data_IF_214720859730
#
_entry.id   IF_214720859730
#
_cell.length_a   1.000
_cell.length_b   1.000
_cell.length_c   1.000
_cell.angle_alpha   90.00
_cell.angle_beta   90.00
_cell.angle_gamma   90.00
#
_symmetry.space_group_name_H-M   'P 1'
#
loop_
_entity.id
_entity.type
_entity.pdbx_description
1 polymer ?
#
# COMPACT_ATOMS: atom_id res chain seq x y z
N UNK A 1 11.41 17.04 -26.00
CA UNK A 1 11.29 16.66 -24.36
C UNK A 1 10.07 15.30 -24.43
N UNK A 2 10.11 14.02 -24.52
CA UNK A 2 9.24 13.34 -24.22
C UNK A 2 8.47 13.27 -23.29
N UNK A 3 7.27 13.80 -22.88
CA UNK A 3 6.50 13.89 -21.60
C UNK A 3 6.26 11.72 -21.18
N UNK A 4 7.08 11.41 -20.66
CA UNK A 4 6.44 10.26 -19.48
C UNK A 4 5.27 10.27 -19.05
N UNK A 5 4.55 9.56 -19.95
CA UNK A 5 3.46 9.72 -19.41
C UNK A 5 3.00 8.08 -19.08
N UNK A 6 3.15 8.74 -17.26
CA UNK A 6 2.91 7.73 -16.16
C UNK A 6 1.76 6.98 -16.52
N UNK A 7 1.61 5.59 -16.90
CA UNK A 7 0.05 4.81 -17.36
C UNK A 7 -0.19 3.79 -15.70
N UNK A 8 -0.66 4.27 -14.98
CA UNK A 8 -1.31 3.13 -13.84
C UNK A 8 -2.10 2.02 -14.43
N UNK A 9 -2.05 1.19 -14.29
CA UNK A 9 -3.20 -0.21 -14.62
C UNK A 9 -4.35 0.22 -13.95
N UNK A 10 -4.41 0.85 -12.74
CA UNK A 10 -5.65 1.32 -12.30
C UNK A 10 -6.45 1.99 -12.97
N UNK A 11 -7.94 1.82 -12.61
CA UNK A 11 -9.41 2.83 -13.20
C UNK A 11 -9.54 4.28 -13.05
N UNK A 12 -8.00 4.64 -11.77
CA UNK A 12 -8.65 5.85 -11.58
C UNK A 12 -7.23 6.68 -12.76
N UNK A 13 -6.32 5.98 -13.38
CA UNK A 13 -4.86 6.11 -14.22
C UNK A 13 -4.84 6.95 -14.95
N UNK A 14 -6.16 8.05 -15.17
CA UNK A 14 -6.54 8.18 -16.27
C UNK A 14 -6.15 9.91 -16.80
N UNK A 15 -5.35 10.39 -15.20
CA UNK A 15 -4.93 12.14 -14.73
C UNK A 15 -3.40 12.07 -15.43
N UNK A 16 -3.60 13.39 -15.79
CA UNK A 16 -1.86 14.00 -15.91
C UNK A 16 -0.95 14.05 -15.21
N UNK A 17 -1.64 14.34 -13.95
CA UNK A 17 -0.49 14.08 -12.58
C UNK A 17 -0.45 13.67 -11.37
N UNK A 18 0.46 12.79 -10.99
CA UNK A 18 0.82 11.56 -9.98
C UNK A 18 -0.07 12.03 -8.74
N UNK A 19 0.32 13.53 -8.35
CA UNK A 19 -0.09 14.10 -6.98
C UNK A 19 -1.92 13.67 -7.05
N UNK A 20 -2.36 14.64 -8.33
CA UNK A 20 -3.37 14.94 -8.20
C UNK A 20 -4.58 13.80 -8.08
N UNK A 21 -3.83 12.96 -8.73
CA UNK A 21 -4.61 11.19 -9.39
C UNK A 21 -4.72 10.97 -8.18
N UNK A 22 -4.41 10.52 -7.26
CA UNK A 22 -4.14 9.66 -5.97
C UNK A 22 -4.97 10.35 -5.18
N UNK A 23 -4.45 11.79 -4.81
CA UNK A 23 -5.71 12.62 -4.08
C UNK A 23 -7.04 12.42 -4.41
N UNK A 24 -6.97 12.92 -5.68
CA UNK A 24 -8.70 12.65 -6.32
C UNK A 24 -9.46 11.30 -5.79
N UNK A 25 -8.15 10.05 -6.08
CA UNK A 25 -8.93 8.58 -6.31
C UNK A 25 -9.44 8.40 -4.61
N UNK A 26 -8.42 8.95 -3.62
CA UNK A 26 -8.54 9.22 -2.16
C UNK A 26 -10.01 9.75 -1.84
N UNK A 27 -10.28 10.84 -2.13
CA UNK A 27 -11.36 11.48 -2.00
C UNK A 27 -12.52 10.77 -2.54
N UNK A 28 -12.70 10.29 -3.66
CA UNK A 28 -13.95 9.87 -3.93
C UNK A 28 -13.93 8.14 -3.46
N UNK A 29 -12.99 7.44 -2.90
CA UNK A 29 -13.40 6.49 -1.98
C UNK A 29 -13.57 6.69 -0.77
N UNK A 30 -13.16 8.23 -0.34
CA UNK A 30 -14.31 8.50 1.22
C UNK A 30 -15.52 9.05 0.64
N UNK A 31 -16.24 9.69 -0.43
CA UNK A 31 -17.49 9.85 -0.30
C UNK A 31 -18.08 8.51 -0.90
N UNK A 32 -17.97 7.97 -1.70
CA UNK A 32 -18.49 6.47 -1.78
C UNK A 32 -18.52 5.86 -0.49
N UNK A 33 -17.71 5.61 0.09
CA UNK A 33 -17.42 4.94 1.98
C UNK A 33 -18.29 5.54 3.00
N UNK A 34 -18.29 7.33 2.50
CA UNK A 34 -19.14 7.77 3.45
C UNK A 34 -18.59 7.66 4.83
N UNK A 35 -19.34 8.25 5.75
CA UNK A 35 -19.16 8.30 7.32
C UNK A 35 -18.30 7.25 7.74
N UNK A 36 -18.76 6.06 7.86
CA UNK A 36 -18.18 5.20 8.28
C UNK A 36 -16.52 4.51 7.85
N UNK A 37 -16.25 4.84 6.40
CA UNK A 37 -14.88 4.49 6.31
C UNK A 37 -13.82 6.25 6.38
N UNK A 38 -14.89 7.07 6.76
CA UNK A 38 -13.85 8.46 7.40
C UNK A 38 -13.81 8.14 8.76
N UNK A 39 -14.38 7.70 9.75
CA UNK A 39 -14.04 7.48 10.97
C UNK A 39 -12.94 5.86 10.92
N UNK A 40 -13.37 5.47 10.29
CA UNK A 40 -11.76 4.27 10.29
C UNK A 40 -11.07 4.67 9.90
N UNK A 41 -10.54 6.00 8.58
CA UNK A 41 -9.49 6.02 8.71
C UNK A 41 -8.69 7.13 9.45
N UNK A 42 -9.50 8.08 10.00
CA UNK A 42 -8.90 9.31 11.18
C UNK A 42 -9.58 9.08 12.27
N UNK A 43 -9.93 7.74 12.83
CA UNK A 43 -10.77 7.69 14.13
C UNK A 43 -12.23 8.21 14.00
N UNK A 44 -12.31 8.19 15.35
CA UNK A 44 -14.12 9.17 15.98
C UNK A 44 -14.11 10.62 15.48
N UNK A 45 -14.23 11.31 14.23
CA UNK A 45 -14.22 12.10 13.97
C UNK A 45 -15.72 12.99 14.02
N UNK A 46 -16.27 11.84 14.75
CA UNK A 46 -17.79 12.64 14.86
C UNK A 46 -18.68 12.61 13.54
N UNK A 47 -18.19 12.23 12.17
CA UNK A 47 -18.74 12.23 10.96
C UNK A 47 -20.31 11.63 11.00
N UNK A 48 -21.26 12.49 10.93
CA UNK A 48 -22.51 11.83 11.38
C UNK A 48 -23.43 11.94 10.27
N UNK A 49 -22.87 12.80 8.65
CA UNK A 49 -23.43 13.32 7.95
C UNK A 49 -22.63 12.87 6.75
N UNK A 50 -23.55 13.78 5.23
CA UNK A 50 -22.63 13.39 4.29
C UNK A 50 -21.78 14.51 4.39
N UNK A 51 -20.49 14.11 3.73
CA UNK A 51 -19.14 14.56 3.23
C UNK A 51 -19.53 15.57 2.31
N UNK A 52 -18.95 16.49 2.01
CA UNK A 52 -18.91 17.28 0.80
C UNK A 52 -17.19 17.02 0.40
N UNK A 53 -16.85 16.65 -1.23
CA UNK A 53 -15.48 16.24 -1.44
C UNK A 53 -15.26 17.37 -2.57
N UNK A 54 -14.33 18.35 -2.38
CA UNK A 54 -13.80 19.35 -3.50
C UNK A 54 -12.00 18.62 -4.00
N UNK A 55 -11.81 18.48 -5.04
CA UNK A 55 -10.69 18.29 -5.57
C UNK A 55 -10.41 19.81 -5.77
N UNK A 56 -8.67 20.03 -5.54
CA UNK A 56 -8.46 21.57 -5.92
C UNK A 56 -9.11 22.65 -5.69
N UNK A 57 -9.00 23.03 -4.42
CA UNK A 57 -9.56 24.65 -3.82
C UNK A 57 -8.89 26.02 -4.08
N UNK A 58 -9.56 26.24 -4.65
CA UNK A 58 -9.36 27.81 -5.57
C UNK A 58 -8.94 28.33 -4.20
N UNK A 59 -7.80 28.59 -3.80
CA UNK A 59 -7.04 29.73 -3.04
C UNK A 59 -6.25 30.65 -3.92
N UNK A 60 -6.51 31.76 -3.32
CA UNK A 60 -5.51 33.38 -4.29
C UNK A 60 -4.04 32.77 -4.38
N UNK A 61 -3.21 32.28 -2.82
CA UNK A 61 -2.24 32.12 -3.23
C UNK A 61 -1.60 31.06 -2.84
N UNK A 62 -2.55 29.44 -2.40
CA UNK A 62 -2.13 28.51 -2.01
C UNK A 62 -3.33 27.35 -2.13
N UNK A 63 -3.39 26.47 -3.08
CA UNK A 63 -4.26 25.86 -3.49
C UNK A 63 -3.85 23.93 -2.71
N UNK A 64 -4.63 23.62 -1.53
CA UNK A 64 -4.92 22.00 -1.30
C UNK A 64 -5.15 21.30 -2.36
N UNK A 65 -4.59 19.90 -2.12
CA UNK A 65 -4.94 18.50 -2.98
C UNK A 65 -6.60 18.09 -3.41
N UNK A 66 -7.10 18.77 -1.94
CA UNK A 66 -8.14 18.72 -1.35
C UNK A 66 -8.99 19.08 -0.38
N UNK A 67 -10.04 18.93 -0.21
CA UNK A 67 -11.35 19.73 1.11
C UNK A 67 -12.41 18.48 1.00
N UNK A 68 -12.35 18.38 2.48
CA UNK A 68 -13.75 17.78 3.13
C UNK A 68 -14.11 18.99 3.84
N UNK A 69 -15.75 18.89 3.57
CA UNK A 69 -16.83 19.98 4.38
C UNK A 69 -18.09 18.97 4.85
N UNK A 70 -18.03 19.10 6.05
CA UNK A 70 -19.42 18.53 6.54
C UNK A 70 -19.91 19.30 7.83
N UNK A 71 -19.93 18.32 9.33
CA UNK A 71 -20.12 19.19 10.17
C UNK A 71 -18.26 19.50 10.77
N UNK A 72 -17.35 19.61 10.04
CA UNK A 72 -15.76 20.01 9.69
C UNK A 72 -15.55 20.57 8.88
N UNK A 73 -14.69 21.15 8.81
CA UNK A 73 -13.74 22.01 7.79
C UNK A 73 -12.40 21.17 8.06
N UNK A 74 -11.53 20.21 6.79
CA UNK A 74 -10.41 20.16 6.50
C UNK A 74 -9.73 20.00 5.13
N UNK A 75 -8.27 20.54 5.05
CA UNK A 75 -7.91 20.57 4.10
C UNK A 75 -7.06 19.51 3.96
N UNK A 76 -6.61 18.79 3.07
CA UNK A 76 -5.98 17.80 2.77
C UNK A 76 -4.78 18.23 1.73
N UNK A 77 -3.41 17.97 1.62
CA UNK A 77 -2.35 17.94 1.18
C UNK A 77 -1.78 16.85 0.97
N UNK A 78 -1.27 16.41 -0.12
CA UNK A 78 -0.68 14.96 -0.30
C UNK A 78 0.61 15.44 -0.94
N UNK A 79 1.24 14.25 -0.42
CA UNK A 79 3.24 14.05 -1.16
C UNK A 79 3.04 12.69 -1.43
N UNK A 80 3.15 12.34 -2.72
CA UNK A 80 3.86 10.77 -3.40
C UNK A 80 5.17 10.86 -3.60
N UNK A 81 6.17 11.84 -3.43
CA UNK A 81 7.13 11.78 -3.75
C UNK A 81 7.88 12.19 -2.02
N UNK A 82 9.21 11.76 -1.64
CA UNK A 82 9.92 11.70 -0.06
C UNK A 82 10.12 13.41 -0.21
N UNK A 83 9.72 13.42 1.23
CA UNK A 83 9.71 15.16 1.67
C UNK A 83 10.82 15.71 1.40
N UNK A 84 11.48 14.84 1.13
CA UNK A 84 12.90 15.73 0.77
C UNK A 84 13.44 16.04 -0.79
N UNK A 85 12.39 15.29 -1.22
CA UNK A 85 12.42 15.86 -2.89
C UNK A 85 11.70 17.10 -2.84
N UNK A 86 11.95 18.27 -3.42
CA UNK A 86 11.57 19.71 -3.26
C UNK A 86 11.52 20.18 -2.64
N UNK A 87 12.48 19.74 -1.24
CA UNK A 87 12.28 20.46 -0.03
C UNK A 87 11.54 21.57 -0.10
N UNK A 88 12.54 22.71 -0.31
CA UNK A 88 12.11 24.37 -0.17
C UNK A 88 10.65 24.53 -0.82
N UNK A 89 9.97 23.98 -1.54
CA UNK A 89 8.70 24.18 -2.27
C UNK A 89 7.72 23.38 -1.59
N UNK A 90 7.82 22.16 -0.63
CA UNK A 90 7.12 21.64 0.15
C UNK A 90 7.35 22.55 1.30
N UNK A 91 8.17 22.75 2.23
CA UNK A 91 8.09 24.10 2.84
C UNK A 91 7.35 25.21 2.79
N UNK A 92 7.39 26.11 1.72
CA UNK A 92 6.67 26.92 1.63
C UNK A 92 5.45 27.12 1.00
N UNK A 93 5.23 25.65 0.62
CA UNK A 93 3.65 25.34 0.85
C UNK A 93 2.78 25.37 1.92
N UNK A 94 3.43 24.23 3.61
CA UNK A 94 3.39 23.92 4.22
C UNK A 94 3.06 25.42 5.04
N UNK A 95 3.51 26.27 5.08
CA UNK A 95 3.60 27.78 5.40
C UNK A 95 2.32 28.42 4.89
N UNK A 96 2.16 28.18 3.60
CA UNK A 96 0.87 28.87 3.12
C UNK A 96 -0.29 28.36 3.56
N UNK A 97 -0.27 26.91 3.49
CA UNK A 97 -1.43 25.75 4.00
C UNK A 97 -1.88 26.00 5.63
N UNK A 98 -0.89 26.07 6.06
CA UNK A 98 -1.21 26.47 7.89
C UNK A 98 -1.67 28.12 7.94
N UNK A 99 -1.48 29.38 7.18
CA UNK A 99 -1.69 30.53 7.21
C UNK A 99 -3.40 30.21 6.26
N UNK A 100 -3.89 28.95 5.32
CA UNK A 100 -5.00 29.43 4.64
C UNK A 100 -6.10 28.48 5.89
N UNK A 101 -5.94 27.57 6.96
CA UNK A 101 -6.42 26.68 7.01
C UNK A 101 -6.87 27.97 8.69
N UNK A 102 -5.77 28.13 8.86
CA UNK A 102 -6.21 29.11 10.03
C UNK A 102 -7.04 30.18 10.07
N UNK A 103 -6.97 31.06 8.49
CA UNK A 103 -7.99 32.08 7.97
C UNK A 103 -9.47 31.61 7.65
N UNK A 104 -9.09 30.39 7.19
CA UNK A 104 -10.62 29.37 7.35
C UNK A 104 -11.49 28.80 8.56
N UNK A 105 -10.70 28.89 9.60
CA UNK A 105 -10.75 28.13 10.38
C UNK A 105 -11.02 26.31 10.22
N UNK A 106 -10.21 26.01 8.80
CA UNK A 106 -10.32 24.65 8.98
C UNK A 106 -8.80 23.90 9.51
N UNK A 107 -8.87 22.85 9.80
CA UNK A 107 -7.76 21.51 10.11
C UNK A 107 -7.15 21.16 8.48
N UNK A 108 -6.20 20.81 8.85
CA UNK A 108 -4.99 20.79 7.82
C UNK A 108 -4.53 19.28 8.03
N UNK A 109 -4.76 18.65 7.01
CA UNK A 109 -4.26 16.98 7.03
C UNK A 109 -2.97 16.94 5.88
N UNK A 110 -1.95 16.60 6.55
CA UNK A 110 -1.26 16.30 5.41
C UNK A 110 -0.56 14.68 5.37
N UNK A 111 -0.75 14.24 4.03
CA UNK A 111 -0.50 12.52 3.47
C UNK A 111 0.97 12.76 3.62
N UNK A 112 1.97 11.90 3.54
CA UNK A 112 3.11 12.10 2.99
C UNK A 112 3.54 10.14 2.77
N UNK A 113 4.67 10.06 1.72
CA UNK A 113 5.41 9.23 1.10
C UNK A 113 6.00 8.45 2.62
N UNK A 114 6.12 8.88 3.08
CA UNK A 114 7.05 8.51 4.51
C UNK A 114 6.19 8.38 5.23
N UNK A 115 6.86 6.87 5.98
CA UNK A 115 6.05 6.23 7.42
C UNK A 115 6.53 6.54 8.46
N UNK A 116 7.41 7.80 8.68
CA UNK A 116 7.89 8.46 9.65
C UNK A 116 7.07 9.92 9.60
N UNK A 117 6.91 10.49 10.63
CA UNK A 117 6.32 11.90 10.46
C UNK A 117 7.78 12.98 9.92
N UNK A 118 7.42 13.51 9.00
CA UNK A 118 8.51 14.48 8.44
C UNK A 118 8.89 15.79 9.40
N UNK A 119 10.39 15.64 9.99
CA UNK A 119 10.50 17.24 11.59
C UNK A 119 10.00 18.03 11.34
N UNK A 120 9.73 18.51 9.66
CA UNK A 120 9.17 19.83 9.95
C UNK A 120 7.73 20.41 10.13
N UNK A 121 7.13 18.95 9.86
CA UNK A 121 5.48 18.65 10.46
C UNK A 121 5.44 18.51 11.20
N UNK A 122 6.32 17.88 12.09
CA UNK A 122 6.41 17.48 13.16
C UNK A 122 6.22 18.53 13.92
N UNK A 123 6.68 19.71 13.62
CA UNK A 123 6.92 20.91 14.80
C UNK A 123 5.60 21.94 14.71
N UNK A 124 4.73 21.20 13.78
CA UNK A 124 3.57 21.80 13.84
C UNK A 124 1.90 20.82 14.55
N UNK A 125 2.30 20.93 15.65
CA UNK A 125 1.30 19.65 16.22
C UNK A 125 -0.03 20.07 16.23
N UNK A 126 -0.87 21.63 15.64
CA UNK A 126 -2.21 21.73 15.19
C UNK A 126 -2.29 20.62 13.72
N UNK A 127 -1.59 20.44 13.11
CA UNK A 127 -1.10 19.78 11.70
C UNK A 127 -1.65 18.02 12.01
N UNK A 128 -3.27 17.26 11.52
CA UNK A 128 -3.04 15.98 11.19
C UNK A 128 -1.88 15.64 10.42
N UNK A 129 -1.35 13.91 10.90
CA UNK A 129 -0.54 13.65 9.52
C UNK A 129 -0.60 11.79 9.60
N UNK A 130 -0.52 11.83 8.64
CA UNK A 130 -0.60 10.45 7.57
C UNK A 130 0.10 10.22 6.62
N UNK A 131 0.49 8.49 6.77
CA UNK A 131 0.88 8.56 5.05
C UNK A 131 0.41 7.38 4.54
N UNK A 132 0.53 7.41 3.34
CA UNK A 132 0.04 6.58 2.36
C UNK A 132 -0.59 5.24 2.79
N UNK A 133 1.02 4.37 3.42
CA UNK A 133 0.84 2.76 3.34
C UNK A 133 -0.33 2.79 4.58
N UNK A 134 -0.78 3.58 5.59
CA UNK A 134 -1.71 3.34 6.84
C UNK A 134 -2.82 3.61 6.32
N UNK A 135 -3.24 4.76 4.99
CA UNK A 135 -4.55 4.47 4.58
C UNK A 135 -4.47 3.68 4.08
N UNK A 136 -3.64 2.58 2.94
CA UNK A 136 -3.88 2.02 2.00
C UNK A 136 -4.40 -0.03 3.13
N UNK A 137 -3.80 0.69 4.65
CA UNK A 137 -4.04 -0.58 5.25
C UNK A 137 -4.97 0.02 6.00
N UNK A 138 -5.49 1.07 6.25
CA UNK A 138 -7.05 1.22 7.12
C UNK A 138 -7.98 0.93 5.97
N UNK A 139 -7.99 1.22 5.02
CA UNK A 139 -8.95 0.85 4.04
C UNK A 139 -9.00 -0.25 3.78
N UNK A 140 -8.13 -1.42 3.44
CA UNK A 140 -7.94 -3.14 3.36
C UNK A 140 -8.68 -3.54 4.56
N UNK A 141 -8.62 -2.67 5.78
CA UNK A 141 -9.33 -3.45 7.40
C UNK A 141 -10.80 -3.32 6.67
N UNK A 142 -11.30 -2.35 6.42
CA UNK A 142 -12.56 -1.98 6.35
C UNK A 142 -13.27 -2.39 5.57
N UNK A 143 -12.42 -2.92 4.32
CA UNK A 143 -13.23 -3.75 2.93
C UNK A 143 -13.45 -5.23 3.65
N UNK A 144 -12.39 -5.62 4.85
CA UNK A 144 -13.15 -7.11 4.93
C UNK A 144 -14.31 -6.62 6.03
N UNK A 145 -14.47 -5.80 6.62
CA UNK A 145 -15.83 -5.32 7.54
C UNK A 145 -17.14 -5.01 6.38
N UNK A 146 -16.80 -4.62 5.15
CA UNK A 146 -17.37 -4.19 4.29
C UNK A 146 -18.50 -5.27 3.32
N UNK A 147 -20.02 -5.51 3.41
CA UNK A 147 -20.08 -6.64 2.57
C UNK A 147 -20.31 -5.80 1.21
N UNK A 148 -19.49 -5.11 0.85
CA UNK A 148 -19.72 -4.23 -0.52
C UNK A 148 -19.01 -4.35 -1.24
N UNK A 149 -19.48 -5.37 -2.50
CA UNK A 149 -18.07 -5.87 -3.66
C UNK A 149 -17.61 -4.57 -4.38
N UNK A 150 -18.54 -3.48 -4.58
CA UNK A 150 -18.30 -2.88 -5.36
C UNK A 150 -17.03 -1.69 -4.79
N UNK A 151 -16.85 -1.19 -3.39
CA UNK A 151 -16.09 -0.97 -2.37
C UNK A 151 -14.51 -1.95 -1.85
N UNK A 152 -15.08 -3.33 -2.29
CA UNK A 152 -13.88 -4.09 -2.38
C UNK A 152 -13.55 -4.16 -3.58
N UNK A 153 -14.00 -3.80 -4.74
CA UNK A 153 -13.38 -3.49 -5.79
C UNK A 153 -12.40 -2.41 -6.41
N UNK A 154 -12.96 -1.03 -5.38
CA UNK A 154 -12.45 0.40 -5.66
C UNK A 154 -11.29 0.39 -5.08
N UNK A 155 -10.78 0.12 -3.19
CA UNK A 155 -10.18 -0.59 -2.79
C UNK A 155 -8.78 -1.18 -3.22
N UNK A 156 -9.54 -2.59 -3.85
CA UNK A 156 -7.80 -2.89 -4.84
C UNK A 156 -7.76 -2.62 -5.78
N UNK A 157 -8.16 -1.26 -6.69
CA UNK A 157 -7.81 -0.17 -8.19
C UNK A 157 -7.02 0.78 -6.98
N UNK A 158 -7.20 1.39 -6.04
CA UNK A 158 -6.61 2.20 -5.08
C UNK A 158 -5.06 1.81 -4.76
N UNK A 159 -4.90 0.49 -4.20
CA UNK A 159 -4.07 -0.16 -4.00
C UNK A 159 -3.01 -0.47 -5.11
N UNK A 160 -3.32 -0.77 -6.48
CA UNK A 160 -2.71 -0.61 -7.69
C UNK A 160 -2.24 0.85 -7.85
N UNK A 161 -3.17 1.31 -8.01
CA UNK A 161 -2.62 2.92 -8.34
C UNK A 161 -1.26 3.52 -7.32
N UNK A 162 -1.74 3.10 -5.96
CA UNK A 162 -0.80 3.22 -4.93
C UNK A 162 0.51 2.72 -5.25
N UNK A 163 0.73 1.03 -5.18
CA UNK A 163 1.78 0.65 -5.68
C UNK A 163 2.58 1.48 -7.01
N UNK A 164 1.55 1.70 -7.67
CA UNK A 164 2.11 2.58 -9.67
C UNK A 164 2.73 3.60 -9.11
N UNK A 165 2.20 4.04 -8.17
CA UNK A 165 2.86 6.00 -8.49
C UNK A 165 3.44 6.45 -7.43
N UNK A 166 2.98 5.30 -6.13
CA UNK A 166 4.15 5.88 -4.82
C UNK A 166 5.01 4.83 -4.36
N UNK A 167 4.28 3.64 -4.23
CA UNK A 167 5.54 3.06 -3.70
C UNK A 167 6.62 2.10 -4.82
N UNK A 168 6.40 2.26 -5.83
CA UNK A 168 7.18 1.36 -6.87
C UNK A 168 8.49 2.61 -7.44
N UNK A 169 8.03 4.39 -7.43
CA UNK A 169 9.13 5.17 -8.12
C UNK A 169 10.07 5.12 -6.95
N UNK A 170 10.14 5.30 -5.35
CA UNK A 170 10.78 5.49 -4.71
C UNK A 170 11.71 4.09 -3.96
N UNK A 171 10.95 2.89 -4.37
CA UNK A 171 11.69 1.86 -4.26
C UNK A 171 13.01 1.89 -4.89
N UNK A 172 14.61 1.69 -4.70
CA UNK A 172 15.62 1.77 -5.31
C UNK A 172 16.29 0.42 -4.96
N UNK A 173 15.60 -0.74 -4.74
CA UNK A 173 15.70 -2.20 -4.87
C UNK A 173 15.88 -2.82 -6.15
N UNK A 174 16.83 -3.22 -6.08
CA UNK A 174 17.02 -4.36 -7.46
C UNK A 174 16.45 -5.43 -7.61
N UNK A 175 15.73 -5.76 -8.40
CA UNK A 175 14.82 -6.80 -8.71
C UNK A 175 15.25 -8.47 -8.39
N UNK A 176 16.79 -8.22 -8.31
CA UNK A 176 17.59 -9.39 -7.82
C UNK A 176 17.75 -9.34 -6.22
N UNK A 177 17.62 -8.13 -5.58
CA UNK A 177 17.86 -7.64 -4.35
C UNK A 177 16.21 -7.24 -3.63
N UNK A 178 15.14 -7.71 -4.42
CA UNK A 178 13.75 -7.39 -3.73
C UNK A 178 12.96 -8.77 -3.25
N UNK A 179 12.51 -8.64 -2.31
CA UNK A 179 11.81 -9.84 -1.05
C UNK A 179 10.18 -9.15 -0.95
N UNK A 180 9.69 -9.86 -1.60
CA UNK A 180 7.96 -9.85 -1.83
C UNK A 180 7.86 -10.42 -0.40
N UNK A 181 6.88 -9.86 0.54
CA UNK A 181 6.99 -10.57 1.58
C UNK A 181 5.28 -10.85 2.01
N UNK A 182 4.11 -11.77 2.01
CA UNK A 182 3.00 -12.05 2.04
C UNK A 182 2.45 -12.37 3.18
N UNK A 183 1.12 -12.57 3.13
CA UNK A 183 0.57 -13.10 4.52
C UNK A 183 0.81 -14.68 4.14
N UNK A 184 1.37 -15.61 5.56
CA UNK A 184 1.76 -17.02 4.98
C UNK A 184 0.34 -18.37 5.38
N UNK A 185 -0.67 -17.42 6.09
CA UNK A 185 -1.53 -18.71 6.65
C UNK A 185 -1.48 -19.78 6.00
N UNK A 186 -1.77 -19.92 5.27
CA UNK A 186 -1.80 -21.56 4.26
C UNK A 186 -0.42 -21.47 2.96
N UNK A 187 -0.42 -20.47 2.72
CA UNK A 187 0.82 -20.40 1.74
C UNK A 187 2.29 -20.71 2.41
N UNK A 188 2.78 -20.52 3.58
CA UNK A 188 3.96 -20.76 4.30
C UNK A 188 3.89 -22.12 4.63
N UNK A 189 2.54 -23.12 4.67
CA UNK A 189 2.65 -24.55 4.72
C UNK A 189 2.79 -25.22 3.25
N UNK A 190 2.34 -24.49 2.08
CA UNK A 190 2.74 -25.24 1.06
C UNK A 190 4.21 -24.86 0.62
N UNK A 191 4.15 -23.94 1.14
CA UNK A 191 5.68 -22.99 0.80
C UNK A 191 7.04 -24.06 1.44
N UNK A 192 6.62 -23.96 2.43
CA UNK A 192 7.55 -25.51 3.19
C UNK A 192 7.67 -26.84 2.79
N UNK A 193 6.76 -27.43 2.44
CA UNK A 193 6.33 -28.70 2.16
C UNK A 193 6.24 -29.20 0.68
N UNK A 194 5.99 -27.92 -0.44
CA UNK A 194 6.07 -28.49 -1.47
C UNK A 194 6.78 -27.73 -2.58
N UNK A 195 7.46 -26.67 -1.97
CA UNK A 195 8.65 -25.80 -2.70
C UNK A 195 7.65 -24.45 -4.02
N UNK A 196 6.59 -24.27 -3.95
CA UNK A 196 6.20 -23.03 -4.76
C UNK A 196 4.83 -22.45 -3.32
N UNK A 197 4.35 -21.43 -4.07
CA UNK A 197 3.26 -20.71 -3.53
C UNK A 197 2.38 -20.18 -4.75
N UNK A 198 1.01 -20.29 -4.45
CA UNK A 198 0.34 -19.65 -5.28
C UNK A 198 -0.98 -18.21 -4.34
N UNK A 199 -1.63 -17.88 -5.11
CA UNK A 199 -2.42 -16.97 -4.93
C UNK A 199 -3.52 -16.49 -6.13
N UNK A 200 -4.37 -15.55 -5.29
CA UNK A 200 -5.17 -14.86 -6.99
C UNK A 200 -4.77 -14.59 -8.28
N UNK A 201 -5.62 -15.25 -9.30
CA UNK A 201 -4.81 -15.26 -10.73
C UNK A 201 -4.56 -13.56 -11.14
N UNK A 202 -5.62 -12.53 -10.75
CA UNK A 202 -5.44 -11.28 -10.74
C UNK A 202 -4.16 -10.35 -10.27
N UNK A 203 -3.89 -10.76 -9.42
CA UNK A 203 -2.97 -10.46 -8.48
C UNK A 203 -1.34 -9.97 -8.94
N UNK A 204 -1.34 -8.65 -9.03
CA UNK A 204 -0.14 -7.42 -9.74
C UNK A 204 1.06 -7.68 -8.57
N UNK A 205 2.57 -8.59 -9.17
CA UNK A 205 3.37 -8.26 -8.47
C UNK A 205 4.87 -7.41 -8.98
N UNK A 206 5.38 -6.76 -8.31
CA UNK A 206 6.63 -5.96 -9.22
C UNK A 206 8.02 -7.64 -9.25
N UNK A 207 8.38 -6.94 -9.78
CA UNK A 207 9.82 -8.47 -10.10
C UNK A 207 9.89 -8.41 -8.87
N UNK A 208 10.62 -9.60 -8.39
CA UNK A 208 11.09 -9.92 -7.19
C UNK A 208 11.85 -11.17 -7.17
N UNK A 209 13.13 -11.43 -6.66
CA UNK A 209 14.04 -12.62 -6.84
C UNK A 209 13.51 -13.65 -5.49
N UNK A 210 13.14 -12.60 -4.42
CA UNK A 210 12.88 -13.77 -3.39
C UNK A 210 11.45 -13.28 -2.97
N UNK A 211 10.86 -14.28 -2.04
CA UNK A 211 9.15 -14.22 -1.25
C UNK A 211 9.68 -14.68 0.51
N UNK A 212 9.13 -14.29 1.37
CA UNK A 212 9.17 -14.60 2.57
C UNK A 212 7.24 -14.69 2.98
N UNK A 213 7.67 -15.43 3.92
CA UNK A 213 6.26 -15.41 4.38
C UNK A 213 5.49 -14.85 5.88
N UNK A 214 4.87 -13.81 6.32
CA UNK A 214 4.36 -13.26 7.28
C UNK A 214 3.41 -14.02 7.77
N UNK A 215 3.28 -14.82 9.03
CA UNK A 215 2.63 -16.02 9.30
C UNK A 215 2.49 -15.48 11.03
N UNK A 216 1.80 -15.84 11.98
CA UNK A 216 1.72 -15.41 13.20
C UNK A 216 2.58 -14.27 14.32
N UNK A 217 2.49 -12.95 13.49
CA UNK A 217 3.65 -11.96 13.80
C UNK A 217 4.98 -12.39 13.67
N UNK A 218 5.46 -13.26 12.95
CA UNK A 218 6.65 -13.57 12.52
C UNK A 218 7.09 -13.69 10.90
N UNK A 219 8.39 -13.52 10.47
CA UNK A 219 8.92 -14.06 9.43
C UNK A 219 10.21 -15.01 9.67
N UNK A 220 10.04 -16.49 9.38
CA UNK A 220 10.80 -17.19 9.83
C UNK A 220 12.17 -17.73 8.66
N UNK A 221 11.52 -17.84 7.89
CA UNK A 221 12.15 -18.21 6.41
C UNK A 221 11.65 -17.33 5.08
N UNK A 222 12.73 -17.36 4.29
CA UNK A 222 12.93 -16.82 2.92
C UNK A 222 13.08 -17.49 1.89
N UNK A 223 12.30 -17.89 0.44
CA UNK A 223 12.66 -18.17 -0.53
C UNK A 223 13.02 -17.61 -1.82
N UNK A 224 13.77 -18.30 -2.77
CA UNK A 224 14.22 -17.80 -4.07
C UNK A 224 13.30 -17.92 -4.89
N UNK A 225 12.59 -17.42 -5.90
CA UNK A 225 11.47 -17.43 -6.88
C UNK A 225 12.44 -17.72 -8.13
N UNK A 226 12.25 -19.37 -8.32
CA UNK A 226 13.44 -19.66 -9.78
C UNK A 226 12.68 -19.37 -10.73
N UNK A 227 11.45 -18.88 -10.90
CA UNK A 227 11.33 -18.77 -13.06
C UNK A 227 10.29 -17.41 -12.41
N UNK A 228 10.39 -16.27 -11.84
CA UNK A 228 9.11 -15.76 -11.54
C UNK A 228 7.98 -16.34 -11.33
N UNK A 229 6.76 -15.28 -11.54
CA UNK A 229 5.48 -15.78 -11.93
C UNK A 229 5.01 -16.20 -12.79
N UNK A 230 4.04 -17.42 -13.11
CA UNK A 230 3.38 -17.66 -13.76
C UNK A 230 2.01 -17.43 -13.77
N UNK A 231 1.09 -17.19 -14.33
CA UNK A 231 -0.76 -16.96 -14.61
C UNK A 231 -0.93 -18.58 -14.99
N UNK A 232 -1.53 -19.52 -14.74
CA UNK A 232 -2.04 -20.40 -15.12
C UNK A 232 -3.47 -20.31 -14.41
N UNK A 233 -4.44 -21.87 -15.78
CA UNK A 233 -5.52 -21.79 -15.59
C UNK A 233 -6.31 -22.44 -14.89
N UNK A 234 -5.14 -24.02 -13.86
CA UNK A 234 -5.27 -24.22 -12.61
C UNK A 234 -3.86 -24.63 -12.95
N UNK A 235 -3.58 -25.86 -11.44
CA UNK A 235 -2.44 -25.88 -10.84
C UNK A 235 -1.76 -27.38 -12.00
N UNK A 236 -2.96 -28.24 -12.41
CA UNK A 236 -3.22 -29.03 -13.27
C UNK A 236 -2.61 -28.70 -14.31
N UNK A 237 -2.22 -27.17 -14.71
CA UNK A 237 -1.29 -27.07 -16.13
C UNK A 237 -0.44 -26.28 -16.16
N UNK A 238 0.48 -26.43 -14.81
CA UNK A 238 1.55 -25.86 -14.37
C UNK A 238 2.62 -27.31 -15.00
N UNK A 239 3.48 -27.20 -15.97
CA UNK A 239 4.37 -27.80 -16.97
C UNK A 239 5.17 -28.22 -15.73
N UNK A 240 6.22 -29.46 -16.10
CA UNK A 240 7.92 -29.30 -15.27
C UNK A 240 7.96 -28.89 -13.69
N UNK A 241 6.57 -29.39 -13.21
CA UNK A 241 6.71 -29.22 -11.89
C UNK A 241 5.91 -30.59 -11.04
N UNK A 242 7.09 -30.68 -10.02
CA UNK A 242 6.78 -32.14 -9.29
C UNK A 242 5.84 -31.51 -7.72
N UNK A 243 4.75 -31.84 -8.00
CA UNK A 243 3.88 -31.04 -6.66
C UNK A 243 4.15 -32.51 -5.64
N UNK A 244 4.58 -33.51 -5.84
CA UNK A 244 4.78 -34.77 -4.76
C UNK A 244 3.61 -35.48 -4.30
N UNK A 245 3.80 -35.01 -3.10
CA UNK A 245 2.30 -35.57 -2.51
C UNK A 245 1.66 -34.13 -2.12
N UNK A 246 1.17 -33.74 -3.10
CA UNK A 246 0.66 -32.39 -2.75
C UNK A 246 -1.03 -32.15 -2.85
N UNK A 247 -2.11 -32.81 -1.81
CA UNK A 247 -3.42 -32.86 -2.56
C UNK A 247 -4.42 -32.04 -3.40
N UNK A 248 -4.38 -31.98 -4.24
CA UNK A 248 -5.44 -30.79 -5.21
C UNK A 248 -6.81 -30.96 -4.77
N UNK A 249 -7.16 -29.41 -4.38
CA UNK A 249 -8.40 -29.07 -4.20
C UNK A 249 -9.24 -28.47 -5.59
N UNK A 250 -10.75 -27.87 -4.71
CA UNK A 250 -11.19 -27.57 -6.21
C UNK A 250 -11.03 -26.20 -6.22
N UNK A 251 -10.52 -25.51 -5.34
CA UNK A 251 -9.57 -24.21 -5.83
C UNK A 251 -8.62 -24.24 -6.66
N UNK A 252 -7.67 -24.94 -6.58
CA UNK A 252 -6.54 -25.61 -7.52
C UNK A 252 -7.12 -25.62 -9.19
N UNK A 253 -7.92 -26.19 -9.13
CA UNK A 253 -8.62 -26.09 -10.65
C UNK A 253 -9.23 -24.61 -11.09
N UNK A 254 -9.04 -23.59 -10.36
CA UNK A 254 -9.36 -22.36 -10.65
C UNK A 254 -7.93 -21.90 -11.27
N UNK A 255 -8.02 -20.45 -11.96
CA UNK A 255 -6.93 -19.61 -12.58
C UNK A 255 -6.15 -19.17 -10.76
N UNK A 256 -4.84 -19.55 -11.37
CA UNK A 256 -3.59 -19.00 -10.10
C UNK A 256 -2.71 -17.74 -10.92
N UNK A 257 -1.69 -17.49 -10.08
CA UNK A 257 -0.81 -17.13 -10.03
C UNK A 257 0.20 -17.98 -9.04
N UNK A 258 0.84 -18.58 -9.86
CA UNK A 258 1.89 -19.58 -9.04
C UNK A 258 3.07 -18.99 -9.79
N UNK A 259 4.20 -19.56 -8.87
CA UNK A 259 5.51 -19.34 -8.00
C UNK A 259 6.63 -20.84 -8.00
N UNK A 260 7.11 -20.61 -8.60
CA UNK A 260 8.51 -21.87 -8.02
C UNK A 260 9.58 -21.05 -6.82
N UNK A 261 9.35 -22.04 -5.97
CA UNK A 261 10.47 -21.82 -4.82
C UNK A 261 11.37 -22.43 -4.54
N UNK A 262 12.52 -22.05 -3.71
CA UNK A 262 13.82 -22.91 -3.58
C UNK A 262 14.23 -22.14 -1.72
N UNK A 263 14.26 -23.03 -0.73
CA UNK A 263 14.31 -22.36 0.05
C UNK A 263 16.04 -22.01 0.36
N UNK A 264 15.57 -20.52 0.98
CA UNK A 264 17.54 -20.18 1.02
C UNK A 264 17.53 -19.83 2.70
N UNK A 265 17.90 -21.04 3.69
CA UNK A 265 18.09 -20.41 4.72
C UNK A 265 19.37 -19.87 5.13
N UNK A 266 20.19 -19.74 4.11
CA UNK A 266 21.75 -18.71 4.05
C UNK A 266 21.26 -17.97 4.10
N UNK A 267 20.12 -16.88 3.82
CA UNK A 267 19.63 -15.75 3.81
C UNK A 267 18.74 -15.03 4.81
N UNK A 268 18.29 -15.95 5.76
CA UNK A 268 17.44 -15.66 7.27
C UNK A 268 18.20 -16.88 8.16
N UNK A 269 18.59 -16.75 8.81
CA UNK A 269 19.03 -17.72 10.08
C UNK A 269 18.21 -17.04 11.52
N UNK A 270 17.34 -16.50 11.46
CA UNK A 270 17.02 -15.80 12.82
C UNK A 270 15.40 -15.71 12.34
N UNK A 271 14.63 -15.38 13.63
CA UNK A 271 13.33 -14.83 13.15
C UNK A 271 13.24 -13.31 13.58
N UNK A 272 12.10 -12.87 12.72
CA UNK A 272 11.83 -11.71 12.67
C UNK A 272 10.38 -11.11 13.22
N UNK A 273 10.81 -10.87 14.23
CA UNK A 273 9.00 -10.49 15.11
C UNK A 273 8.61 -9.09 14.97
N UNK A 274 7.16 -9.12 14.92
CA UNK A 274 6.02 -7.96 14.61
C UNK A 274 5.48 -7.79 16.11
N UNK A 275 6.06 -6.58 16.84
CA UNK A 275 5.71 -6.31 17.90
C UNK A 275 4.06 -5.76 18.28
N UNK A 276 3.37 -5.43 17.73
CA UNK A 276 2.12 -4.62 17.34
C UNK A 276 0.83 -5.50 17.51
N UNK A 277 -0.19 -5.05 17.65
CA UNK A 277 -1.35 -6.08 17.66
C UNK A 277 -2.16 -6.14 16.22
N UNK A 278 -1.56 -5.05 15.29
CA UNK A 278 -2.40 -5.25 13.83
C UNK A 278 -1.59 -6.20 13.03
N UNK A 279 -1.69 -6.52 12.21
CA UNK A 279 -0.81 -7.13 11.21
C UNK A 279 0.51 -6.55 10.06
N UNK A 280 1.24 -6.63 9.62
CA UNK A 280 2.19 -6.21 9.59
C UNK A 280 2.04 -5.94 7.82
N UNK A 281 1.90 -7.38 7.25
CA UNK A 281 1.33 -7.79 5.67
C UNK A 281 -0.12 -8.17 5.50
N UNK A 282 -1.11 -7.46 5.11
CA UNK A 282 -2.08 -7.99 5.19
C UNK A 282 -2.19 -8.29 3.24
N UNK A 283 -1.97 -8.09 2.54
CA UNK A 283 -1.51 -8.63 0.89
C UNK A 283 -0.32 -8.44 0.79
N UNK A 284 0.44 -7.62 0.38
CA UNK A 284 1.93 -7.82 -0.10
C UNK A 284 3.09 -6.23 0.36
N UNK A 285 4.08 -6.78 0.62
CA UNK A 285 5.06 -5.83 0.79
C UNK A 285 6.29 -6.27 0.35
N UNK A 286 7.23 -4.98 0.16
CA UNK A 286 8.47 -5.04 -0.33
C UNK A 286 9.59 -4.60 0.32
N UNK A 287 10.26 -5.35 0.52
CA UNK A 287 12.24 -5.08 1.19
C UNK A 287 13.25 -5.43 0.24
N UNK A 288 14.02 -5.14 1.01
CA UNK A 288 15.85 -5.81 -0.23
C UNK A 288 15.99 -7.00 1.25
N UNK A 289 16.55 -7.83 0.12
CA UNK A 289 17.46 -8.79 1.13
C UNK A 289 18.31 -8.59 2.14
N UNK A 290 19.07 -6.99 1.69
CA UNK A 290 19.99 -6.95 2.55
C UNK A 290 19.30 -6.57 3.96
N UNK A 291 18.03 -5.76 3.88
CA UNK A 291 17.37 -5.70 5.18
C UNK A 291 17.02 -6.85 5.97
N UNK A 292 16.29 -7.53 4.97
CA UNK A 292 16.00 -8.56 5.47
C UNK A 292 16.63 -9.31 6.50
N UNK A 293 17.45 -9.57 5.91
CA UNK A 293 18.66 -10.42 6.54
C UNK A 293 19.53 -9.80 7.89
N UNK A 294 19.40 -8.61 8.17
CA UNK A 294 19.66 -7.84 8.70
C UNK A 294 18.55 -7.42 10.17
N UNK A 295 17.29 -7.36 9.97
CA UNK A 295 16.06 -7.30 10.43
C UNK A 295 15.72 -8.17 12.05
N UNK A 296 15.29 -7.48 12.71
CA UNK A 296 14.94 -8.44 13.96
C UNK A 296 13.74 -8.17 14.27
N UNK A 297 13.16 -7.47 13.80
CA UNK A 297 11.55 -6.79 14.29
C UNK A 297 10.79 -6.26 12.89
N UNK A 298 9.74 -6.09 12.53
CA UNK A 298 9.29 -5.38 11.18
C UNK A 298 9.64 -4.22 11.11
N UNK A 299 9.71 -3.28 12.36
CA UNK A 299 10.16 -2.07 12.36
C UNK A 299 11.68 -1.86 11.36
N UNK A 300 12.21 -3.15 11.23
CA UNK A 300 13.85 -2.89 10.93
C UNK A 300 13.54 -2.86 8.83
N UNK A 301 12.03 -3.50 8.56
CA UNK A 301 12.21 -3.97 7.33
C UNK A 301 11.23 -2.50 6.29
#
# INVERSE_FOLDING_TARGET
MRSNSITSKSIFGGYKKGEDIVTAALLHLMELGGPALMNSLFGDIGVETTTHVNTQVNGTKSIPDGELRANYHIYIESKIEPWTVNYNHNISQLKEHIKLSKENSASLLYITYEEEIPTDIAKHPQIAWTHWRKILDDMKQYRSDFNNEVMVYLVGQFEILLEDLVFSRHDNIKDEERVLIVPGRFADSIAKHHNFYKCQHDRSFRPAKYIAFYLDKHIDAVYEITNGYERVDSLECVKDFDFGMYFFTADDLMPHTFMRLKPRKDLLDHVITHNYPYAYVRNQRYTSITKLSKARTTDDL
#
